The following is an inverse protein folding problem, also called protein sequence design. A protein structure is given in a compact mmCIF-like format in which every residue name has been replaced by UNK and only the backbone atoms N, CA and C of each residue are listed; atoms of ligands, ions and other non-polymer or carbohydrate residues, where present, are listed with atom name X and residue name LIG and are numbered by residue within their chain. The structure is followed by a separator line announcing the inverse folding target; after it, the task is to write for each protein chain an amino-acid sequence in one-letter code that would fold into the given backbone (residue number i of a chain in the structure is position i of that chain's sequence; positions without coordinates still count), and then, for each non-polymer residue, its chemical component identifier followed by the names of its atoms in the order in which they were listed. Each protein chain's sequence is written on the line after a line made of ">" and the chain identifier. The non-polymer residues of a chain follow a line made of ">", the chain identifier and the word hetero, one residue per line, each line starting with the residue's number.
data_IF_369497469713
#
_entry.id   IF_369497469713
#
_cell.length_a   1.000
_cell.length_b   1.000
_cell.length_c   1.000
_cell.angle_alpha   90.00
_cell.angle_beta   90.00
_cell.angle_gamma   90.00
#
_symmetry.space_group_name_H-M   'P 1'
#
loop_
_entity.id
_entity.type
_entity.pdbx_description
1 polymer ?
#
# COMPACT_ATOMS: atom_id res chain seq x y z
N UNK A 1 -4.29 6.95 -18.65
CA UNK A 1 -2.84 7.34 -17.95
C UNK A 1 -2.43 5.88 -18.60
N UNK A 2 -1.22 5.96 -18.34
CA UNK A 2 -0.14 5.01 -18.16
C UNK A 2 -0.36 4.15 -17.24
N UNK A 3 -1.11 3.25 -18.07
CA UNK A 3 -1.13 2.25 -16.74
C UNK A 3 -0.27 0.74 -15.59
N UNK A 4 1.03 1.35 -16.40
CA UNK A 4 1.53 0.11 -16.33
C UNK A 4 2.47 0.51 -15.11
N UNK A 5 3.14 -0.59 -14.24
CA UNK A 5 3.66 -0.59 -12.55
C UNK A 5 4.88 -1.45 -13.33
N UNK A 6 6.21 -0.99 -13.15
CA UNK A 6 7.54 -1.26 -13.34
C UNK A 6 8.78 -0.85 -12.78
N UNK A 7 9.42 -2.19 -12.34
CA UNK A 7 10.45 -1.79 -11.59
C UNK A 7 11.53 -2.51 -12.23
N UNK A 8 12.58 -1.76 -13.17
CA UNK A 8 14.06 -2.85 -13.14
C UNK A 8 15.22 -2.50 -12.61
N UNK A 9 15.63 -3.68 -12.16
CA UNK A 9 16.99 -3.52 -11.41
C UNK A 9 18.34 -3.63 -12.24
N UNK A 10 19.31 -2.72 -12.50
CA UNK A 10 20.46 -3.16 -13.29
C UNK A 10 20.13 -3.94 -14.69
N UNK A 11 19.25 -3.59 -14.98
CA UNK A 11 18.78 -4.09 -16.52
C UNK A 11 18.75 -5.60 -16.38
N UNK A 12 18.49 -6.35 -15.18
CA UNK A 12 18.66 -7.65 -15.31
C UNK A 12 17.68 -7.89 -14.73
N UNK A 13 16.99 -7.49 -13.77
CA UNK A 13 15.55 -7.92 -12.91
C UNK A 13 14.57 -6.96 -13.19
N UNK A 14 13.42 -7.40 -13.63
CA UNK A 14 12.17 -6.72 -13.69
C UNK A 14 11.15 -7.21 -13.53
N UNK A 15 9.99 -6.44 -12.68
CA UNK A 15 9.09 -6.54 -11.70
C UNK A 15 7.74 -6.17 -12.19
N UNK A 16 6.87 -6.62 -12.97
CA UNK A 16 5.74 -6.18 -13.52
C UNK A 16 4.29 -6.79 -12.97
N UNK A 17 3.46 -5.74 -12.49
CA UNK A 17 2.04 -6.29 -11.84
C UNK A 17 1.37 -4.62 -11.54
N UNK A 18 0.17 -5.22 -11.34
CA UNK A 18 -0.67 -4.23 -10.93
C UNK A 18 -0.38 -3.53 -9.37
N UNK A 19 0.98 -3.83 -8.82
CA UNK A 19 1.19 -2.83 -7.71
C UNK A 19 1.71 -1.61 -8.37
N UNK A 20 1.78 -0.36 -7.38
CA UNK A 20 2.24 0.64 -7.80
C UNK A 20 3.15 0.83 -6.46
N UNK A 21 4.07 1.84 -6.75
CA UNK A 21 4.98 2.06 -5.22
C UNK A 21 3.88 3.86 -4.84
N UNK A 22 3.46 3.66 -4.34
CA UNK A 22 2.54 4.39 -3.30
C UNK A 22 1.54 3.89 -2.32
N UNK A 23 1.75 4.78 -1.24
CA UNK A 23 0.58 4.39 -0.21
C UNK A 23 -0.78 4.02 -0.44
N UNK A 24 -1.10 2.93 1.05
CA UNK A 24 -2.15 1.97 0.94
C UNK A 24 -2.33 0.76 -0.04
N UNK A 25 -0.87 0.29 -0.68
CA UNK A 25 -0.54 -0.18 -1.33
C UNK A 25 -0.16 -2.14 -0.70
N UNK A 26 0.53 -1.55 0.10
CA UNK A 26 1.33 -2.61 1.21
C UNK A 26 0.04 -3.00 1.39
N UNK A 27 0.24 -5.01 1.50
CA UNK A 27 -0.80 -5.34 2.78
C UNK A 27 -0.42 -6.58 2.71
N UNK A 28 -0.88 -7.74 4.01
CA UNK A 28 -0.27 -9.08 4.48
C UNK A 28 -1.60 -9.86 3.65
N UNK A 29 -1.36 -11.22 3.54
CA UNK A 29 -2.25 -12.02 3.55
C UNK A 29 -3.72 -12.35 4.56
N UNK A 30 -3.73 -11.65 5.49
CA UNK A 30 -4.58 -11.82 6.60
C UNK A 30 -5.48 -10.30 6.32
N UNK A 31 -5.24 -9.73 5.65
CA UNK A 31 -5.96 -8.31 5.33
C UNK A 31 -6.83 -7.92 6.19
N UNK A 32 -5.81 -7.32 7.20
CA UNK A 32 -6.47 -6.88 8.64
C UNK A 32 -6.90 -5.28 8.22
N UNK A 33 -8.20 -5.25 9.00
CA UNK A 33 -8.66 -3.78 9.18
C UNK A 33 -8.21 -3.13 9.80
N UNK A 34 -7.53 -3.17 11.08
CA UNK A 34 -7.71 -2.28 12.36
C UNK A 34 -5.68 -2.45 12.19
N UNK A 35 -5.01 -1.63 12.84
CA UNK A 35 -4.00 -1.13 12.63
C UNK A 35 -3.29 -1.07 13.94
N UNK A 36 -3.97 -1.36 15.07
CA UNK A 36 -3.68 -0.39 16.63
C UNK A 36 -2.99 -0.84 17.06
N UNK A 37 -1.41 -0.16 17.61
CA UNK A 37 -0.97 0.36 17.43
C UNK A 37 -0.49 0.27 15.99
N UNK A 38 -0.12 1.63 15.17
CA UNK A 38 -0.04 1.94 13.71
C UNK A 38 1.33 0.81 13.43
N UNK A 39 1.53 -0.20 13.05
CA UNK A 39 3.10 -0.79 12.87
C UNK A 39 2.92 -1.11 11.49
N UNK A 40 1.68 -1.57 10.97
CA UNK A 40 1.65 -2.10 9.69
C UNK A 40 1.64 -0.70 8.44
N UNK A 41 0.89 0.19 8.60
CA UNK A 41 0.48 1.13 7.91
C UNK A 41 0.82 1.95 8.34
N UNK A 42 1.94 2.73 8.81
CA UNK A 42 2.16 3.67 9.31
C UNK A 42 2.23 5.02 8.64
N UNK A 43 1.30 6.17 9.40
CA UNK A 43 1.02 7.33 9.03
C UNK A 43 0.13 7.46 8.00
N UNK A 44 0.55 7.62 6.88
CA UNK A 44 -0.61 7.49 5.46
C UNK A 44 -0.71 6.47 5.16
N UNK A 45 -0.29 5.20 5.33
CA UNK A 45 -0.55 3.82 4.61
C UNK A 45 -1.61 3.40 5.07
N UNK A 46 -2.40 3.53 6.00
CA UNK A 46 -4.08 3.27 6.07
C UNK A 46 -4.76 3.45 5.45
N UNK A 47 -5.19 3.00 4.58
CA UNK A 47 -6.06 3.72 3.25
C UNK A 47 -7.21 2.67 2.84
N UNK A 48 -8.56 3.72 3.69
CA UNK A 48 -9.67 3.87 3.65
C UNK A 48 -10.65 5.07 2.41
N UNK A 49 -11.05 4.91 1.41
CA UNK A 49 -11.09 5.62 0.93
C UNK A 49 -12.55 6.09 0.89
N UNK A 50 -13.57 5.63 1.71
CA UNK A 50 -14.69 6.07 2.37
C UNK A 50 -14.54 6.19 3.55
N UNK A 51 -13.95 6.10 4.35
CA UNK A 51 -13.77 6.67 5.37
C UNK A 51 -12.44 7.98 5.75
N UNK A 52 -12.69 9.23 5.58
CA UNK A 52 -11.68 9.85 5.71
C UNK A 52 -11.42 10.95 7.02
N UNK A 53 -11.91 10.38 7.60
CA UNK A 53 -11.88 10.64 9.52
C UNK A 53 -10.80 9.81 10.31
N UNK A 54 -9.33 10.40 9.56
CA UNK A 54 -8.52 9.64 10.84
C UNK A 54 -7.76 8.44 10.99
N UNK A 55 -6.98 7.45 10.69
CA UNK A 55 -6.65 6.05 11.23
C UNK A 55 -6.11 6.25 12.31
N UNK A 56 -7.00 6.75 13.31
CA UNK A 56 -6.30 6.73 14.94
C UNK A 56 -7.16 6.06 15.55
N UNK A 57 -8.47 5.81 15.23
CA UNK A 57 -9.20 5.38 16.67
C UNK A 57 -10.59 4.43 16.16
N UNK A 58 -9.79 3.22 14.77
CA UNK A 58 -10.37 1.99 14.87
C UNK A 58 -8.99 1.15 15.36
#
# INVERSE_FOLDING_TARGET
>A
SHHEKIVIVDCQICYLGGLDLRFGRYDNPKQEVNDFPALIWPSKDYYNPDNLSTGIYL
#
